data_IF_897032013192
#
_entry.id   IF_897032013192
#
_cell.length_a   1.000
_cell.length_b   1.000
_cell.length_c   1.000
_cell.angle_alpha   90.00
_cell.angle_beta   90.00
_cell.angle_gamma   90.00
#
_symmetry.space_group_name_H-M   'P 1'
#
loop_
_entity.id
_entity.type
_entity.pdbx_description
1 polymer ?
#
# COMPACT_ATOMS: atom_id res chain seq x y z
N UNK A 1 -57.53 16.96 6.45
CA UNK A 1 -58.13 16.59 8.16
C UNK A 1 -57.45 15.27 7.36
N UNK A 2 -56.76 14.76 8.40
CA UNK A 2 -55.27 13.54 8.22
C UNK A 2 -54.05 13.32 8.27
N UNK A 3 -53.21 13.95 8.48
CA UNK A 3 -52.18 13.42 8.65
C UNK A 3 -51.97 12.55 9.37
N UNK A 4 -52.05 11.66 9.46
CA UNK A 4 -51.73 10.27 10.65
C UNK A 4 -50.00 10.11 10.68
N UNK A 5 -49.63 10.02 11.84
CA UNK A 5 -48.44 9.98 12.32
C UNK A 5 -48.15 8.61 12.34
N UNK A 6 -47.74 7.73 11.73
CA UNK A 6 -47.34 6.13 12.24
C UNK A 6 -46.15 5.85 12.17
N UNK A 7 -45.10 7.24 12.02
CA UNK A 7 -43.49 6.36 11.81
C UNK A 7 -42.30 6.39 13.01
N UNK A 8 -43.30 7.99 13.67
CA UNK A 8 -42.01 7.56 14.96
C UNK A 8 -42.09 6.44 16.08
N UNK A 9 -42.66 5.98 16.47
CA UNK A 9 -42.79 4.78 17.14
C UNK A 9 -42.13 3.63 16.63
N UNK A 10 -42.52 3.41 14.87
CA UNK A 10 -41.75 2.73 14.61
C UNK A 10 -40.07 2.77 14.97
N UNK A 11 -39.59 3.67 14.65
CA UNK A 11 -37.71 4.24 14.80
C UNK A 11 -37.61 3.95 15.52
N UNK A 12 -38.15 4.12 16.56
CA UNK A 12 -38.11 3.93 18.09
C UNK A 12 -37.61 2.22 18.92
N UNK A 13 -38.64 2.13 18.18
CA UNK A 13 -38.87 0.18 18.31
C UNK A 13 -37.28 -0.02 17.62
N UNK A 14 -37.21 0.29 16.31
CA UNK A 14 -35.97 -0.16 15.54
C UNK A 14 -34.67 -0.01 16.44
N UNK A 15 -34.40 1.57 16.95
CA UNK A 15 -33.19 1.33 17.72
C UNK A 15 -33.07 0.51 18.96
N UNK A 16 -34.16 -0.05 19.96
CA UNK A 16 -34.48 -0.98 20.90
C UNK A 16 -33.63 -2.09 19.88
N UNK A 17 -33.61 -2.43 19.10
CA UNK A 17 -33.40 -4.00 18.82
C UNK A 17 -31.98 -3.98 18.22
N UNK A 18 -31.26 -2.75 17.84
CA UNK A 18 -30.44 -2.82 17.31
C UNK A 18 -29.04 -2.28 18.55
N UNK A 19 -29.61 -2.14 19.70
CA UNK A 19 -28.84 -1.78 21.36
C UNK A 19 -28.88 -3.06 21.47
N UNK A 20 -30.05 -3.46 21.81
CA UNK A 20 -30.11 -5.11 22.00
C UNK A 20 -29.07 -6.24 21.32
N UNK A 21 -28.97 -5.94 20.12
CA UNK A 21 -27.15 -6.61 19.54
C UNK A 21 -26.18 -6.02 20.02
N UNK A 22 -25.96 -4.97 20.47
CA UNK A 22 -24.46 -4.86 21.15
C UNK A 22 -23.64 -4.74 22.27
N UNK A 23 -24.61 -5.32 23.07
CA UNK A 23 -24.72 -5.67 24.84
C UNK A 23 -24.78 -6.57 25.04
N UNK A 24 -24.26 -7.48 24.39
CA UNK A 24 -23.24 -9.12 25.20
C UNK A 24 -22.19 -8.81 24.80
N UNK A 25 -21.14 -7.98 26.19
CA UNK A 25 -20.19 -8.68 26.71
C UNK A 25 -20.30 -10.24 27.08
N UNK A 26 -19.05 -10.67 26.67
CA UNK A 26 -17.98 -11.58 26.90
C UNK A 26 -18.19 -12.28 28.38
N UNK A 27 -18.87 -13.33 28.72
CA UNK A 27 -19.12 -14.20 29.88
C UNK A 27 -19.07 -15.44 29.51
N UNK A 28 -18.09 -16.02 28.97
CA UNK A 28 -18.31 -17.69 28.74
C UNK A 28 -16.71 -17.74 28.26
N UNK A 29 -15.16 -17.64 28.71
CA UNK A 29 -14.29 -18.23 28.20
C UNK A 29 -13.52 -18.19 29.35
N UNK A 30 -14.06 -19.09 30.33
CA UNK A 30 -13.10 -20.29 31.48
C UNK A 30 -13.36 -21.35 31.15
N UNK A 31 -12.58 -22.26 30.72
CA UNK A 31 -12.26 -23.33 30.08
C UNK A 31 -12.27 -24.29 28.57
N UNK A 32 -10.95 -24.25 28.63
CA UNK A 32 -9.86 -24.36 28.00
C UNK A 32 -8.21 -24.36 28.19
N UNK A 33 -7.96 -24.41 28.79
CA UNK A 33 -6.75 -24.29 29.51
C UNK A 33 -6.37 -25.81 29.13
N UNK A 34 -5.90 -26.32 28.24
CA UNK A 34 -5.15 -27.73 27.60
C UNK A 34 -4.94 -28.04 26.21
N UNK A 35 -3.71 -27.88 25.73
CA UNK A 35 -3.31 -28.16 24.25
C UNK A 35 -3.82 -26.86 23.33
N UNK A 36 -2.63 -26.26 22.93
CA UNK A 36 -1.86 -26.15 21.60
C UNK A 36 -0.45 -25.30 22.20
N UNK A 37 0.28 -26.60 22.21
CA UNK A 37 1.74 -26.47 21.83
C UNK A 37 1.99 -26.13 20.80
N UNK A 38 3.01 -25.29 20.37
CA UNK A 38 3.98 -24.77 18.94
C UNK A 38 2.95 -24.81 17.76
N UNK A 39 2.10 -23.59 17.73
CA UNK A 39 1.70 -22.80 16.69
C UNK A 39 3.08 -22.19 16.38
N UNK A 40 3.43 -22.34 15.08
CA UNK A 40 5.29 -22.20 14.31
C UNK A 40 4.50 -20.52 14.15
N UNK A 41 5.56 -19.60 15.17
CA UNK A 41 6.26 -18.52 14.33
C UNK A 41 5.71 -18.59 12.37
N UNK A 42 4.81 -17.35 12.44
CA UNK A 42 5.00 -17.69 10.78
C UNK A 42 5.48 -16.49 10.71
N UNK A 43 6.59 -17.10 10.15
CA UNK A 43 7.65 -16.23 9.45
C UNK A 43 6.70 -15.84 8.29
N UNK A 44 6.05 -14.02 8.68
CA UNK A 44 5.59 -13.09 7.43
C UNK A 44 7.12 -13.15 6.75
N UNK A 45 6.87 -13.79 5.54
CA UNK A 45 7.80 -13.81 4.17
C UNK A 45 7.92 -12.28 3.83
N UNK A 46 8.61 -11.11 4.44
CA UNK A 46 8.75 -10.24 4.37
C UNK A 46 9.60 -10.30 2.78
N UNK A 47 8.90 -9.36 1.99
CA UNK A 47 9.37 -9.47 0.35
C UNK A 47 10.99 -9.07 0.81
N UNK A 48 12.04 -9.71 0.18
CA UNK A 48 13.67 -9.46 0.47
C UNK A 48 13.64 -7.99 -0.02
N UNK A 49 14.39 -7.12 1.05
CA UNK A 49 14.40 -6.06 0.57
C UNK A 49 15.30 -6.17 -0.66
N UNK A 50 16.17 -6.56 -0.87
CA UNK A 50 16.92 -6.84 -1.77
C UNK A 50 16.32 -6.89 -3.28
N UNK A 51 15.25 -7.66 -3.09
CA UNK A 51 13.91 -7.91 -4.33
C UNK A 51 13.19 -6.60 -4.51
N UNK A 52 13.10 -6.14 -3.89
CA UNK A 52 12.36 -4.71 -3.57
C UNK A 52 12.97 -3.60 -4.35
N UNK A 53 14.41 -3.31 -4.26
CA UNK A 53 15.18 -2.98 -4.55
C UNK A 53 15.40 -3.28 -5.80
N UNK A 54 15.80 -4.48 -5.97
CA UNK A 54 15.76 -4.96 -7.47
C UNK A 54 14.80 -4.65 -8.55
N UNK A 55 13.16 -4.56 -8.10
CA UNK A 55 12.00 -4.38 -8.79
C UNK A 55 11.80 -2.68 -8.69
N UNK A 56 12.66 -1.86 -7.87
CA UNK A 56 12.69 -0.28 -7.92
C UNK A 56 13.24 0.41 -9.37
N UNK A 57 14.76 -0.74 -9.31
CA UNK A 57 15.67 -0.33 -10.01
C UNK A 57 15.68 -0.48 -11.47
N UNK A 58 14.73 -1.97 -11.81
CA UNK A 58 14.29 -2.30 -13.35
C UNK A 58 13.19 -1.47 -13.55
N UNK A 59 12.24 -0.99 -12.56
CA UNK A 59 11.27 -0.02 -13.03
C UNK A 59 11.30 1.64 -13.16
N UNK A 60 12.41 2.22 -12.77
CA UNK A 60 13.10 3.65 -13.16
C UNK A 60 13.67 3.03 -14.71
N UNK A 61 14.24 1.69 -14.74
CA UNK A 61 14.81 1.95 -16.31
C UNK A 61 13.99 1.45 -17.26
N UNK A 62 12.49 1.02 -16.38
CA UNK A 62 11.33 0.73 -17.74
C UNK A 62 10.98 2.15 -17.88
N UNK A 63 10.98 3.08 -17.46
CA UNK A 63 10.54 4.63 -17.15
C UNK A 63 11.41 5.46 -18.10
N UNK A 64 12.47 5.02 -18.16
CA UNK A 64 13.47 5.65 -19.02
C UNK A 64 13.30 5.54 -20.58
N UNK A 65 13.25 3.55 -21.03
CA UNK A 65 12.97 3.93 -21.65
C UNK A 65 11.79 4.02 -22.77
N UNK A 66 10.35 3.49 -22.07
CA UNK A 66 9.55 4.54 -22.29
C UNK A 66 9.28 5.80 -22.30
N UNK A 67 9.86 6.69 -21.64
CA UNK A 67 10.17 8.17 -22.07
C UNK A 67 10.71 8.23 -23.15
N UNK A 68 11.74 7.70 -23.77
CA UNK A 68 12.72 7.69 -24.93
C UNK A 68 12.35 7.08 -25.90
N UNK A 69 10.84 6.02 -25.43
CA UNK A 69 10.59 5.35 -27.03
C UNK A 69 9.31 6.59 -26.89
N UNK A 70 8.67 7.08 -26.33
CA UNK A 70 7.37 8.25 -26.26
C UNK A 70 8.17 9.35 -26.97
N UNK A 71 9.51 10.07 -26.47
CA UNK A 71 10.21 10.88 -27.46
C UNK A 71 10.11 10.93 -28.58
N UNK A 72 10.98 9.73 -29.14
CA UNK A 72 11.01 9.26 -30.73
C UNK A 72 10.11 9.12 -31.25
N UNK A 73 8.83 8.39 -30.80
CA UNK A 73 7.37 8.60 -31.33
C UNK A 73 6.61 9.84 -31.84
N UNK A 74 7.10 10.59 -30.87
CA UNK A 74 6.50 12.50 -30.86
C UNK A 74 6.86 12.74 -32.11
N UNK A 75 8.58 12.64 -32.13
CA UNK A 75 9.44 13.22 -33.56
C UNK A 75 9.01 12.64 -34.51
N UNK A 76 8.74 11.22 -34.85
CA UNK A 76 7.86 11.12 -36.25
C UNK A 76 6.70 11.69 -36.38
N UNK A 77 6.47 12.09 -35.45
CA UNK A 77 4.73 12.25 -35.74
C UNK A 77 3.72 11.34 -35.41
N UNK A 78 4.03 10.07 -35.27
CA UNK A 78 3.05 8.87 -35.10
C UNK A 78 1.78 9.72 -33.98
N UNK A 79 0.32 9.11 -34.85
CA UNK A 79 -0.85 10.04 -34.27
C UNK A 79 -1.09 8.78 -32.52
N UNK A 80 -1.50 9.42 -32.01
CA UNK A 80 -1.80 8.97 -30.82
C UNK A 80 -0.41 9.39 -29.54
N UNK A 81 0.45 9.79 -30.12
CA UNK A 81 1.60 10.34 -29.12
C UNK A 81 1.58 11.72 -28.61
N UNK A 82 0.61 12.48 -27.57
CA UNK A 82 0.91 13.79 -27.80
C UNK A 82 1.96 14.21 -26.13
N UNK A 83 2.21 15.44 -26.81
CA UNK A 83 3.83 15.98 -25.99
C UNK A 83 3.34 16.03 -24.78
N UNK A 84 2.45 16.00 -24.39
CA UNK A 84 2.11 15.91 -22.76
C UNK A 84 2.22 15.01 -22.39
N UNK A 85 1.98 13.83 -22.71
CA UNK A 85 2.19 12.03 -22.40
C UNK A 85 3.98 12.55 -21.99
N UNK A 86 4.66 12.50 -23.55
CA UNK A 86 5.86 12.41 -23.31
C UNK A 86 6.81 13.01 -22.12
N UNK A 87 6.22 14.79 -22.01
CA UNK A 87 6.79 15.08 -20.59
C UNK A 87 6.08 14.81 -19.09
N UNK A 88 5.54 14.26 -19.18
CA UNK A 88 4.45 13.14 -18.13
C UNK A 88 5.41 11.49 -17.72
N UNK A 89 5.77 11.63 -18.75
CA UNK A 89 6.71 10.57 -18.86
C UNK A 89 8.10 10.82 -18.64
N UNK A 90 8.63 12.01 -18.88
CA UNK A 90 9.80 12.58 -18.23
C UNK A 90 10.20 12.84 -17.28
N UNK A 91 8.84 13.58 -16.71
CA UNK A 91 8.52 13.91 -15.62
C UNK A 91 8.52 13.03 -14.23
N UNK A 92 8.15 11.74 -14.51
CA UNK A 92 7.99 10.62 -13.53
C UNK A 92 9.27 9.66 -13.52
N UNK A 93 10.08 9.72 -14.71
CA UNK A 93 11.46 9.09 -14.78
C UNK A 93 12.34 10.04 -13.54
N UNK A 94 12.41 11.73 -13.73
CA UNK A 94 13.08 11.85 -13.25
C UNK A 94 13.07 11.97 -11.71
N UNK A 95 11.65 12.39 -11.66
CA UNK A 95 11.22 11.91 -9.82
C UNK A 95 11.44 10.78 -9.43
N UNK A 96 11.68 9.62 -9.98
CA UNK A 96 11.60 8.09 -9.31
C UNK A 96 13.17 7.58 -9.33
N UNK A 97 14.08 8.85 -10.50
CA UNK A 97 15.54 8.41 -10.39
C UNK A 97 16.00 9.10 -9.03
N UNK A 98 15.72 9.99 -8.88
CA UNK A 98 15.92 11.51 -7.38
C UNK A 98 15.87 10.32 -6.25
N UNK A 99 13.79 9.32 -6.21
CA UNK A 99 14.08 8.87 -5.48
C UNK A 99 14.94 7.79 -4.78
N UNK A 100 15.36 6.85 -6.10
CA UNK A 100 16.29 5.99 -5.89
C UNK A 100 17.72 6.54 -5.19
N UNK A 101 17.81 7.26 -5.76
CA UNK A 101 18.94 7.83 -5.05
C UNK A 101 19.44 8.49 -3.87
N UNK A 102 18.03 8.19 -3.27
CA UNK A 102 17.79 8.66 -1.88
C UNK A 102 18.01 7.35 -1.28
N UNK A 103 17.38 6.04 -1.79
CA UNK A 103 17.22 4.82 -1.05
C UNK A 103 18.78 4.04 -1.16
N UNK A 104 19.62 4.51 -2.18
CA UNK A 104 20.78 4.18 -2.48
C UNK A 104 22.10 4.86 -1.79
N UNK A 105 21.50 5.90 -1.39
CA UNK A 105 22.51 6.67 -0.22
C UNK A 105 21.96 5.85 1.28
N UNK A 106 20.71 5.84 1.58
CA UNK A 106 20.67 5.12 2.79
C UNK A 106 21.17 3.34 2.85
N UNK A 107 21.28 2.57 1.86
CA UNK A 107 21.55 1.79 2.19
C UNK A 107 23.50 1.38 1.93
N UNK A 108 23.95 2.65 1.45
CA UNK A 108 25.41 3.00 1.58
C UNK A 108 25.87 3.34 3.01
N UNK A 109 25.22 4.45 3.61
CA UNK A 109 24.58 4.67 5.09
C UNK A 109 24.38 3.19 6.28
N UNK A 110 23.68 2.54 5.81
CA UNK A 110 22.98 1.21 6.44
C UNK A 110 24.88 0.51 6.19
N UNK A 111 25.01 -0.14 5.24
CA UNK A 111 26.50 -0.63 5.28
C UNK A 111 27.69 -0.40 6.12
N UNK A 112 27.87 0.86 6.08
CA UNK A 112 28.83 1.74 6.78
C UNK A 112 28.98 1.84 8.28
N UNK A 113 27.35 1.77 8.21
CA UNK A 113 26.95 1.61 9.93
C UNK A 113 27.63 0.27 10.87
N UNK A 114 27.30 -0.78 10.13
CA UNK A 114 26.94 -2.31 10.48
C UNK A 114 28.66 -2.94 10.47
N UNK A 115 29.38 -1.83 8.90
CA UNK A 115 31.43 -1.83 9.45
C UNK A 115 31.87 -1.68 10.48
N UNK A 116 31.15 -0.02 10.55
CA UNK A 116 31.85 0.36 11.71
C UNK A 116 31.18 0.51 13.71
N UNK A 117 30.14 -0.96 13.48
CA UNK A 117 30.07 -1.23 14.69
C UNK A 117 30.87 -1.45 14.99
N UNK A 118 31.46 -1.16 16.60
CA UNK A 118 32.40 -2.34 17.57
C UNK A 118 31.90 -3.17 17.29
N UNK A 119 32.64 -4.35 17.33
CA UNK A 119 32.71 -5.54 18.03
C UNK A 119 32.63 -5.67 19.53
#
# INVERSE_FOLDING_TARGET
MMTDRPDINQVLSQMRDLRSQIQTPSANAQSGIQQVGAQATQQVERPDFADMLKAAVDNVNSLQKEASSLAQAYERGEEGVDLPQVMIGLEKSSVSFEAMTQVRNKLVDAYEKIMNMPI
#
